data_IF_828719429910
#
_entry.id   IF_828719429910
#
_cell.length_a   1.000
_cell.length_b   1.000
_cell.length_c   1.000
_cell.angle_alpha   90.00
_cell.angle_beta   90.00
_cell.angle_gamma   90.00
#
_symmetry.space_group_name_H-M   'P 1'
#
loop_
_entity.id
_entity.type
_entity.pdbx_description
1 polymer ?
#
# COMPACT_ATOMS: atom_id res chain seq x y z
N UNK A 1 18.56 -20.63 97.96
CA UNK A 1 20.09 -21.13 97.67
C UNK A 1 19.93 -21.40 96.05
N UNK A 2 20.40 -20.60 94.80
CA UNK A 2 21.08 -21.20 93.94
C UNK A 2 21.66 -20.26 92.37
N UNK A 3 22.92 -20.45 92.19
CA UNK A 3 23.63 -19.13 91.57
C UNK A 3 23.18 -19.36 90.22
N UNK A 4 23.13 -17.90 89.73
CA UNK A 4 22.96 -17.64 88.41
C UNK A 4 24.32 -17.97 87.88
N UNK A 5 24.43 -18.29 86.29
CA UNK A 5 25.16 -18.32 85.67
C UNK A 5 25.30 -17.86 84.36
N UNK A 6 25.39 -16.54 84.41
CA UNK A 6 25.39 -15.50 83.09
C UNK A 6 26.82 -16.29 81.59
N UNK A 7 26.25 -16.76 80.91
CA UNK A 7 26.84 -16.97 79.37
C UNK A 7 26.45 -15.75 78.08
N UNK A 8 27.68 -14.87 78.48
CA UNK A 8 28.13 -14.57 77.16
C UNK A 8 28.03 -14.84 75.59
N UNK A 9 27.11 -14.68 74.97
CA UNK A 9 26.97 -15.26 73.65
C UNK A 9 27.33 -13.66 72.85
N UNK A 10 28.66 -13.97 72.28
CA UNK A 10 28.98 -13.00 71.56
C UNK A 10 28.59 -12.84 70.28
N UNK A 11 27.51 -11.64 69.81
CA UNK A 11 26.60 -11.57 68.18
C UNK A 11 28.16 -11.29 67.08
N UNK A 12 28.27 -11.80 66.38
CA UNK A 12 29.04 -11.52 64.97
C UNK A 12 28.21 -11.22 63.87
N UNK A 13 27.68 -9.94 63.36
CA UNK A 13 27.53 -9.51 62.66
C UNK A 13 28.15 -9.34 61.46
N UNK A 14 27.68 -10.55 60.16
CA UNK A 14 28.20 -10.22 59.00
C UNK A 14 27.34 -9.55 58.40
N UNK A 15 27.69 -8.22 57.81
CA UNK A 15 27.21 -7.48 56.64
C UNK A 15 26.76 -8.03 55.30
N UNK A 16 26.06 -8.48 55.07
CA UNK A 16 25.59 -9.07 54.07
C UNK A 16 25.49 -7.54 53.00
N UNK A 17 26.17 -7.34 52.29
CA UNK A 17 25.84 -6.49 50.81
C UNK A 17 25.22 -6.37 50.52
N UNK A 18 24.38 -6.14 50.31
CA UNK A 18 22.75 -6.40 48.91
C UNK A 18 23.30 -5.57 47.66
N UNK A 19 23.98 -6.25 46.78
CA UNK A 19 24.15 -5.69 45.67
C UNK A 19 22.78 -5.28 44.84
N UNK A 20 22.17 -4.51 45.43
CA UNK A 20 20.89 -4.01 44.74
C UNK A 20 21.04 -3.74 42.80
N UNK A 21 21.37 -4.78 42.25
CA UNK A 21 21.24 -4.83 40.44
C UNK A 21 19.82 -3.67 39.97
N UNK A 22 20.09 -2.26 39.84
CA UNK A 22 19.15 -1.98 39.25
C UNK A 22 19.07 -1.97 37.88
N UNK A 23 18.07 -3.30 38.27
CA UNK A 23 17.23 -4.13 36.81
C UNK A 23 16.41 -2.76 36.23
N UNK A 24 16.63 -1.86 35.73
CA UNK A 24 15.97 -1.10 34.55
C UNK A 24 14.73 -1.77 34.11
N UNK A 25 13.50 -1.36 34.19
CA UNK A 25 12.63 -1.94 33.48
C UNK A 25 12.54 -2.21 32.15
N UNK A 26 13.24 -3.08 31.33
CA UNK A 26 12.67 -3.37 29.54
C UNK A 26 11.47 -3.28 29.61
N UNK A 27 11.50 -1.86 28.81
CA UNK A 27 9.88 -1.82 28.62
C UNK A 27 9.29 -2.37 27.03
N UNK A 28 8.40 -2.59 27.10
CA UNK A 28 7.79 -3.74 25.74
C UNK A 28 8.71 -2.80 25.09
N UNK A 29 8.30 -3.01 23.39
CA UNK A 29 8.75 -1.72 22.56
C UNK A 29 7.65 -1.87 21.85
N UNK A 30 7.07 -0.77 21.44
CA UNK A 30 6.05 -0.65 20.52
C UNK A 30 5.73 -1.54 19.19
N UNK A 31 4.41 -1.70 19.24
CA UNK A 31 4.81 -2.64 18.19
C UNK A 31 3.40 -2.07 17.05
N UNK A 32 3.76 -2.26 15.88
CA UNK A 32 2.79 -1.86 14.46
C UNK A 32 2.67 -2.70 13.47
N UNK A 33 1.81 -2.58 12.76
CA UNK A 33 1.53 -3.80 11.45
C UNK A 33 1.33 -2.84 10.33
N UNK A 34 1.90 -3.28 9.09
CA UNK A 34 1.87 -2.58 8.24
C UNK A 34 1.20 -4.16 7.26
N UNK A 35 -0.34 -3.70 6.78
CA UNK A 35 -0.84 -5.03 5.56
C UNK A 35 -0.39 -4.64 4.04
N UNK A 36 -0.53 -6.05 3.63
CA UNK A 36 -0.24 -5.52 1.83
C UNK A 36 -0.94 -6.74 1.11
N UNK A 37 -0.88 -6.64 -0.06
CA UNK A 37 -1.56 -7.35 -0.81
C UNK A 37 -1.04 -7.75 -1.72
N UNK A 38 -0.96 -8.80 -2.74
CA UNK A 38 0.33 -9.05 -4.10
C UNK A 38 -0.49 -8.39 -4.94
N UNK A 39 0.71 -7.06 -5.78
CA UNK A 39 0.63 -6.20 -6.31
C UNK A 39 2.34 -6.12 -6.54
N UNK A 40 2.96 -5.86 -8.69
CA UNK A 40 4.52 -5.70 -8.49
C UNK A 40 5.41 -4.76 -7.65
N UNK A 41 4.41 -3.77 -7.19
CA UNK A 41 5.10 -2.77 -6.99
C UNK A 41 5.14 -2.93 -5.60
N UNK A 42 4.24 -3.46 -5.06
CA UNK A 42 4.03 -3.96 -3.55
C UNK A 42 5.23 -5.26 -2.75
N UNK A 43 5.74 -6.00 -3.59
CA UNK A 43 6.28 -7.08 -3.21
C UNK A 43 7.29 -6.29 -2.78
N UNK A 44 8.41 -5.42 -2.98
CA UNK A 44 9.65 -5.02 -1.67
C UNK A 44 9.27 -5.20 -0.31
N UNK A 45 7.82 -5.02 0.05
CA UNK A 45 7.14 -5.37 1.44
C UNK A 45 7.48 -6.92 1.94
N UNK A 46 7.12 -7.98 0.83
CA UNK A 46 7.92 -9.03 1.21
C UNK A 46 9.54 -9.60 1.37
N UNK A 47 9.74 -8.53 0.02
CA UNK A 47 11.49 -9.26 0.78
C UNK A 47 12.27 -8.41 1.86
N UNK A 48 11.75 -6.91 1.59
CA UNK A 48 12.18 -6.44 2.88
C UNK A 48 12.08 -7.34 4.73
N UNK A 49 10.92 -7.93 4.60
CA UNK A 49 10.34 -8.86 5.77
C UNK A 49 11.13 -10.31 5.61
N UNK A 50 11.30 -10.81 4.67
CA UNK A 50 11.81 -12.29 4.24
C UNK A 50 13.75 -11.68 4.60
N UNK A 51 14.43 -10.94 4.50
CA UNK A 51 15.56 -10.45 4.25
C UNK A 51 15.80 -9.71 6.00
N UNK A 52 15.41 -9.52 6.73
CA UNK A 52 15.49 -8.76 8.03
C UNK A 52 15.67 -7.11 7.79
N UNK A 53 15.28 -6.39 6.62
CA UNK A 53 15.55 -5.08 6.23
C UNK A 53 14.48 -4.59 7.40
N UNK A 54 12.90 -5.15 7.07
CA UNK A 54 11.99 -4.54 8.50
C UNK A 54 12.77 -4.89 10.00
N UNK A 55 13.52 -5.82 10.24
CA UNK A 55 13.86 -5.72 11.96
C UNK A 55 15.01 -4.76 11.71
N UNK A 56 15.89 -4.86 10.91
CA UNK A 56 17.07 -3.78 11.18
C UNK A 56 16.43 -2.15 11.38
N UNK A 57 15.56 -2.05 10.53
CA UNK A 57 15.03 -0.74 10.83
C UNK A 57 14.27 0.00 11.96
N UNK A 58 13.27 -1.26 12.18
CA UNK A 58 12.64 -1.15 13.39
C UNK A 58 13.27 -1.57 14.67
N UNK A 59 14.52 -1.74 14.52
CA UNK A 59 15.76 -1.69 15.85
C UNK A 59 16.43 -1.10 16.07
N UNK A 60 16.65 0.26 14.35
CA UNK A 60 17.37 1.46 14.50
C UNK A 60 16.31 2.20 16.16
N UNK A 61 15.23 2.45 15.08
CA UNK A 61 14.01 3.35 16.19
C UNK A 61 13.37 2.71 17.33
N UNK A 62 14.02 1.60 17.83
CA UNK A 62 13.46 0.70 18.80
C UNK A 62 12.13 -0.04 19.38
N UNK A 63 11.68 -0.50 18.39
CA UNK A 63 10.64 -0.64 17.70
C UNK A 63 10.15 -1.96 17.46
N UNK A 64 9.02 -2.45 17.22
CA UNK A 64 8.39 -3.66 16.54
C UNK A 64 7.56 -3.36 15.43
N UNK A 65 8.02 -3.79 14.08
CA UNK A 65 6.92 -4.18 13.04
C UNK A 65 6.27 -5.10 12.28
N UNK A 66 5.38 -5.54 12.42
CA UNK A 66 4.81 -6.80 11.64
C UNK A 66 4.50 -6.68 10.48
N UNK A 67 5.14 -7.18 9.39
CA UNK A 67 4.56 -6.94 7.50
C UNK A 67 3.73 -8.02 7.07
N UNK A 68 2.52 -7.66 7.15
CA UNK A 68 1.13 -9.07 6.98
C UNK A 68 0.85 -9.11 5.40
N UNK A 69 0.69 -10.21 4.86
CA UNK A 69 0.41 -10.53 3.39
C UNK A 69 -1.03 -10.52 3.70
N UNK A 70 -1.76 -9.87 2.96
CA UNK A 70 -3.89 -10.52 3.06
C UNK A 70 -3.90 -11.13 1.55
N UNK A 71 -4.52 -11.65 1.12
CA UNK A 71 -4.26 -12.08 -0.29
C UNK A 71 -5.49 -11.26 -0.80
N UNK A 72 -6.39 -11.02 -0.43
CA UNK A 72 -7.76 -10.15 -1.11
C UNK A 72 -7.45 -8.41 -0.84
N UNK A 73 -7.74 -7.87 -1.73
CA UNK A 73 -6.82 -6.21 -1.89
C UNK A 73 -8.20 -5.71 -0.51
N UNK A 74 -8.89 -5.69 -1.32
CA UNK A 74 -10.19 -4.77 -0.77
C UNK A 74 -10.32 -5.19 1.09
N UNK A 75 -10.06 -6.48 1.10
CA UNK A 75 -10.18 -7.03 3.03
C UNK A 75 -9.13 -6.22 3.34
N UNK A 76 -7.83 -6.23 2.90
CA UNK A 76 -6.50 -5.65 3.44
C UNK A 76 -7.16 -4.15 4.05
N UNK A 77 -7.43 -3.35 2.91
CA UNK A 77 -7.82 -2.13 3.23
C UNK A 77 -9.04 -2.11 4.83
N UNK A 78 -9.72 -2.56 4.28
CA UNK A 78 -11.21 -3.07 5.51
C UNK A 78 -10.43 -3.46 6.74
N UNK A 79 -9.72 -4.15 7.03
CA UNK A 79 -9.00 -4.26 8.26
C UNK A 79 -7.93 -3.37 8.79
N UNK A 80 -7.25 -2.78 7.57
CA UNK A 80 -6.57 -1.31 8.35
C UNK A 80 -7.71 -0.24 8.80
N UNK A 81 -8.70 0.03 8.10
CA UNK A 81 -9.86 0.95 8.77
C UNK A 81 -10.71 0.67 9.70
N UNK A 82 -10.95 -0.27 9.73
CA UNK A 82 -10.89 -0.96 11.55
C UNK A 82 -10.06 -1.36 12.34
N UNK A 83 -8.95 -0.60 12.09
CA UNK A 83 -7.87 -0.30 13.14
C UNK A 83 -7.44 -1.54 13.39
N UNK A 84 -6.82 -2.49 13.06
CA UNK A 84 -6.18 -3.85 13.07
C UNK A 84 -4.92 -3.70 12.44
N UNK A 85 -4.70 -2.74 11.44
CA UNK A 85 -3.60 -2.33 11.21
C UNK A 85 -3.34 -0.60 11.47
N UNK A 86 -1.99 -0.76 11.46
CA UNK A 86 -1.47 1.02 11.48
C UNK A 86 -0.79 1.45 10.44
N UNK A 87 -0.59 0.82 9.39
CA UNK A 87 -0.01 1.33 7.74
C UNK A 87 -0.72 0.16 6.57
N UNK A 88 -0.76 0.09 5.83
CA UNK A 88 -2.10 -0.61 4.44
C UNK A 88 -1.10 -0.13 3.46
N UNK A 89 -0.69 -0.61 2.04
CA UNK A 89 -0.70 -0.41 0.42
C UNK A 89 -2.20 0.07 0.21
N UNK A 90 -2.38 0.70 -0.47
CA UNK A 90 -3.57 0.71 -1.48
C UNK A 90 -3.12 1.77 -2.39
N UNK A 91 -4.08 2.25 -3.43
CA UNK A 91 -4.41 2.97 -4.55
C UNK A 91 -4.78 4.38 -3.88
N UNK A 92 -4.63 5.25 -4.58
CA UNK A 92 -4.78 6.75 -4.09
C UNK A 92 -6.37 6.46 -4.22
N UNK A 93 -7.38 6.21 -5.19
CA UNK A 93 -8.54 5.78 -5.32
C UNK A 93 -8.94 5.34 -3.79
N UNK A 94 -8.30 4.43 -3.33
CA UNK A 94 -9.02 3.11 -2.52
C UNK A 94 -8.97 4.12 -1.21
N UNK A 95 -7.37 5.12 -0.82
CA UNK A 95 -7.39 5.80 0.53
C UNK A 95 -8.36 6.48 0.43
N UNK A 96 -9.18 7.35 -0.55
CA UNK A 96 -10.29 7.83 -0.18
C UNK A 96 -11.74 7.39 -0.14
N UNK A 97 -11.92 6.59 -1.02
CA UNK A 97 -13.15 6.10 -0.85
C UNK A 97 -13.54 5.29 0.56
N UNK A 98 -12.27 4.38 0.72
CA UNK A 98 -12.93 3.33 1.90
C UNK A 98 -12.34 3.74 3.53
N UNK A 99 -10.95 4.31 3.43
CA UNK A 99 -10.82 5.18 5.15
C UNK A 99 -11.41 6.21 5.11
N UNK A 100 -10.93 7.29 4.46
CA UNK A 100 -10.75 8.59 4.40
C UNK A 100 -12.52 9.00 4.32
N UNK A 101 -13.55 8.42 3.56
CA UNK A 101 -15.16 8.67 3.76
C UNK A 101 -15.40 7.77 4.57
N UNK A 102 -14.66 6.60 5.38
CA UNK A 102 -15.20 6.22 6.41
C UNK A 102 -14.93 6.88 7.94
N UNK A 103 -14.12 8.12 7.84
CA UNK A 103 -13.77 8.79 8.60
C UNK A 103 -12.39 9.11 9.40
N UNK A 104 -11.86 7.67 8.43
CA UNK A 104 -10.48 7.39 9.04
C UNK A 104 -9.41 8.49 8.34
N UNK A 105 -8.61 9.46 9.24
CA UNK A 105 -7.84 10.47 8.49
C UNK A 105 -6.60 9.44 8.63
N UNK A 106 -5.97 9.41 7.60
CA UNK A 106 -5.11 8.74 6.99
C UNK A 106 -3.94 9.17 5.96
N UNK A 107 -2.96 9.29 6.14
CA UNK A 107 -1.56 9.69 5.26
C UNK A 107 -0.87 8.90 4.68
N UNK A 108 -0.82 9.29 3.38
CA UNK A 108 -0.30 8.62 2.27
C UNK A 108 1.44 8.68 2.41
N UNK A 109 1.56 8.53 3.26
CA UNK A 109 3.41 7.89 4.09
C UNK A 109 4.42 7.84 2.95
N UNK A 110 4.48 7.10 1.92
CA UNK A 110 5.10 6.41 0.75
C UNK A 110 4.73 6.29 -0.74
N UNK A 111 4.28 7.05 -1.36
CA UNK A 111 4.28 7.15 -2.99
C UNK A 111 5.26 5.94 -3.61
N UNK A 112 4.96 5.37 -3.66
CA UNK A 112 5.46 3.91 -4.39
C UNK A 112 5.68 4.14 -5.55
N UNK A 113 5.01 4.41 -6.33
CA UNK A 113 5.07 4.07 -7.99
C UNK A 113 3.47 4.65 -8.55
N UNK A 114 3.53 4.79 -9.52
CA UNK A 114 1.64 4.60 -10.25
C UNK A 114 2.00 3.67 -11.61
N UNK A 115 0.83 2.82 -12.01
CA UNK A 115 0.33 2.48 -12.89
C UNK A 115 0.72 2.70 -14.28
N UNK A 116 1.57 1.81 -14.81
CA UNK A 116 1.80 2.70 -16.66
C UNK A 116 1.97 1.54 -17.73
N UNK A 117 0.47 0.55 -17.39
CA UNK A 117 0.39 -0.62 -18.38
C UNK A 117 0.07 -1.61 -17.19
N UNK A 118 0.32 -1.68 -15.88
CA UNK A 118 0.18 -2.87 -15.38
C UNK A 118 -1.60 -2.96 -14.48
N UNK A 119 -2.03 -2.23 -14.85
CA UNK A 119 -3.87 -2.03 -14.54
C UNK A 119 -3.95 -2.10 -15.67
N UNK A 120 -5.10 -3.19 -16.59
CA UNK A 120 -5.96 -3.80 -17.98
C UNK A 120 -6.61 -4.32 -17.80
N UNK A 121 -7.70 -4.04 -18.99
CA UNK A 121 -8.40 -4.35 -19.31
C UNK A 121 -8.15 -5.37 -20.34
N UNK A 122 -8.91 -6.86 -20.04
CA UNK A 122 -8.12 -7.94 -21.31
C UNK A 122 -10.08 -9.05 -21.51
N UNK A 123 -9.60 -9.06 -22.63
CA UNK A 123 -10.82 -9.59 -23.38
C UNK A 123 -10.63 -10.56 -24.17
N UNK A 124 -11.75 -11.56 -24.02
CA UNK A 124 -11.76 -12.92 -25.23
C UNK A 124 -12.12 -12.43 -26.29
N UNK A 125 -11.71 -12.65 -27.69
CA UNK A 125 -12.21 -12.94 -29.07
C UNK A 125 -12.29 -11.15 -29.38
N UNK A 126 -12.22 -10.21 -29.00
CA UNK A 126 -11.98 -8.35 -28.69
C UNK A 126 -10.68 -7.77 -29.03
N UNK A 127 -10.50 -6.54 -29.69
CA UNK A 127 -8.98 -6.23 -29.95
C UNK A 127 -9.06 -4.94 -29.46
N UNK A 128 -10.79 -4.32 -28.68
CA UNK A 128 -10.59 -2.92 -28.72
C UNK A 128 -11.69 -2.61 -27.29
N UNK A 129 -11.88 -1.41 -27.07
CA UNK A 129 -12.83 -0.99 -25.91
C UNK A 129 -14.13 -1.10 -26.65
N UNK A 130 -14.19 -0.65 -27.92
CA UNK A 130 -15.51 -1.02 -28.69
C UNK A 130 -16.42 -2.16 -28.32
N UNK A 131 -15.35 -2.90 -28.32
CA UNK A 131 -15.88 -4.45 -28.32
C UNK A 131 -16.61 -5.12 -26.63
N UNK A 132 -16.29 -3.88 -25.72
CA UNK A 132 -16.92 -4.20 -24.52
C UNK A 132 -18.14 -4.30 -24.44
N UNK A 133 -19.17 -3.41 -25.38
CA UNK A 133 -20.18 -3.15 -25.62
C UNK A 133 -21.23 -3.92 -25.07
N UNK A 134 -22.37 -4.17 -24.70
CA UNK A 134 -22.82 -5.33 -23.88
C UNK A 134 -22.64 -6.15 -23.39
N UNK A 135 -20.88 -6.69 -22.79
CA UNK A 135 -20.61 -7.57 -22.72
C UNK A 135 -20.60 -7.73 -20.98
N UNK A 136 -20.36 -8.70 -20.30
CA UNK A 136 -20.43 -9.03 -19.07
C UNK A 136 -18.68 -8.30 -18.90
N UNK A 137 -18.23 -7.46 -17.89
CA UNK A 137 -16.72 -7.38 -17.33
C UNK A 137 -16.73 -7.70 -15.81
N UNK A 138 -15.49 -8.53 -15.36
CA UNK A 138 -15.78 -9.14 -14.12
C UNK A 138 -14.58 -7.97 -13.57
N UNK A 139 -14.58 -7.62 -12.68
CA UNK A 139 -13.64 -6.55 -11.67
C UNK A 139 -14.27 -6.59 -10.42
N UNK A 140 -13.53 -5.82 -9.42
CA UNK A 140 -13.11 -5.39 -8.30
C UNK A 140 -13.97 -4.19 -8.37
N UNK A 141 -15.28 -4.64 -8.16
CA UNK A 141 -16.44 -3.22 -7.72
C UNK A 141 -16.24 -2.27 -6.96
N UNK A 142 -16.35 -1.14 -7.48
CA UNK A 142 -16.17 0.02 -6.96
C UNK A 142 -14.61 0.47 -6.73
N UNK A 143 -13.70 -0.08 -6.92
CA UNK A 143 -12.31 -0.45 -6.50
C UNK A 143 -11.39 0.52 -8.21
N UNK A 144 -10.02 0.83 -7.80
CA UNK A 144 -9.17 1.19 -9.03
C UNK A 144 -9.80 0.47 -10.45
N UNK A 145 -9.74 -0.86 -10.40
CA UNK A 145 -10.31 -1.35 -11.60
C UNK A 145 -11.65 -0.84 -12.35
N UNK A 146 -12.58 -0.63 -11.05
CA UNK A 146 -13.46 0.14 -11.98
C UNK A 146 -13.45 1.40 -12.23
N UNK A 147 -12.87 2.48 -11.77
CA UNK A 147 -12.39 3.73 -12.38
C UNK A 147 -11.19 3.78 -13.57
N UNK A 148 -10.21 2.65 -13.48
CA UNK A 148 -9.53 1.51 -14.59
C UNK A 148 -10.92 2.02 -16.33
N UNK A 149 -11.85 0.95 -15.71
CA UNK A 149 -12.91 0.54 -17.06
C UNK A 149 -13.77 1.92 -17.23
N UNK A 150 -14.02 2.79 -16.31
CA UNK A 150 -15.13 4.36 -16.26
C UNK A 150 -14.12 4.73 -17.50
N UNK A 151 -12.91 5.04 -17.39
CA UNK A 151 -11.83 6.07 -17.94
C UNK A 151 -11.23 5.72 -19.33
N UNK A 152 -11.57 3.73 -19.58
CA UNK A 152 -11.31 3.29 -20.50
C UNK A 152 -12.38 3.72 -21.77
N UNK A 153 -13.78 3.73 -21.11
CA UNK A 153 -15.07 3.82 -21.79
C UNK A 153 -15.29 5.27 -21.92
N UNK A 154 -15.06 5.91 -21.19
CA UNK A 154 -15.08 7.77 -21.61
C UNK A 154 -14.21 8.40 -22.98
N UNK A 155 -12.99 7.81 -22.81
CA UNK A 155 -12.13 7.65 -23.96
C UNK A 155 -12.64 7.33 -25.06
N UNK A 156 -13.58 6.55 -25.16
CA UNK A 156 -13.81 5.71 -26.17
C UNK A 156 -15.16 5.81 -26.81
N UNK A 157 -15.72 6.86 -25.84
CA UNK A 157 -17.36 7.58 -26.25
C UNK A 157 -18.60 6.74 -26.35
N UNK A 158 -18.27 5.84 -25.02
CA UNK A 158 -18.79 4.26 -24.18
C UNK A 158 -19.37 4.90 -22.64
N UNK A 159 -20.77 4.53 -21.89
CA UNK A 159 -20.20 4.59 -20.85
C UNK A 159 -20.80 3.35 -20.14
N UNK A 160 -20.75 3.81 -18.36
CA UNK A 160 -21.18 2.68 -17.60
C UNK A 160 -22.46 1.57 -18.31
N UNK A 161 -23.36 2.24 -18.77
CA UNK A 161 -24.48 1.69 -19.29
C UNK A 161 -24.66 0.82 -20.64
N UNK A 162 -22.87 0.89 -20.74
CA UNK A 162 -23.28 0.16 -21.94
C UNK A 162 -22.58 -1.15 -22.06
N UNK A 163 -21.74 -1.23 -20.72
CA UNK A 163 -21.82 -2.41 -20.65
C UNK A 163 -22.14 -3.32 -19.01
N UNK A 164 -21.85 -4.64 -18.99
CA UNK A 164 -22.63 -5.16 -17.53
C UNK A 164 -21.07 -5.74 -16.32
N UNK A 165 -21.27 -4.58 -15.29
CA UNK A 165 -20.31 -4.53 -14.40
C UNK A 165 -20.58 -6.04 -13.44
N UNK A 166 -19.45 -7.18 -13.29
CA UNK A 166 -19.75 -7.91 -12.35
C UNK A 166 -18.82 -8.04 -11.44
N UNK A 167 -19.11 -7.59 -10.05
CA UNK A 167 -18.11 -7.85 -8.73
C UNK A 167 -17.65 -9.32 -8.55
N UNK A 168 -16.09 -9.07 -8.75
CA UNK A 168 -15.07 -10.53 -8.60
C UNK A 168 -14.12 -10.12 -7.39
N UNK A 169 -13.89 -10.74 -6.56
CA UNK A 169 -12.68 -10.67 -5.84
C UNK A 169 -11.75 -10.90 -6.95
N UNK A 170 -10.30 -10.42 -6.64
CA UNK A 170 -9.51 -10.05 -7.39
C UNK A 170 -8.79 -11.97 -7.06
N UNK A 171 -8.83 -12.12 -6.35
CA UNK A 171 -8.51 -13.82 -5.56
C UNK A 171 -9.19 -14.66 -6.80
N UNK A 172 -9.86 -14.53 -6.86
CA UNK A 172 -10.83 -15.03 -7.93
C UNK A 172 -10.66 -14.80 -9.86
N UNK A 173 -10.11 -13.94 -9.91
CA UNK A 173 -10.00 -13.46 -11.23
C UNK A 173 -9.25 -14.34 -11.97
N UNK A 174 -8.56 -14.78 -11.90
CA UNK A 174 -7.25 -15.88 -13.24
C UNK A 174 -8.30 -17.28 -13.34
N UNK A 175 -8.71 -17.90 -11.74
CA UNK A 175 -10.18 -19.39 -11.70
C UNK A 175 -11.30 -18.36 -13.10
N UNK A 176 -11.63 -17.65 -12.32
CA UNK A 176 -13.16 -17.37 -13.48
C UNK A 176 -12.58 -17.13 -14.79
N UNK A 177 -11.68 -16.29 -15.57
CA UNK A 177 -11.45 -15.95 -16.64
C UNK A 177 -11.02 -17.57 -17.31
N UNK A 178 -10.87 -18.81 -16.80
CA UNK A 178 -11.25 -19.76 -17.39
C UNK A 178 -12.46 -20.00 -17.94
N UNK A 179 -13.73 -19.92 -17.25
CA UNK A 179 -14.66 -20.33 -17.63
C UNK A 179 -15.05 -19.76 -19.15
N UNK A 180 -16.29 -20.40 -19.50
CA UNK A 180 -16.90 -19.91 -21.00
C UNK A 180 -17.85 -18.38 -20.69
N UNK A 181 -18.13 -18.31 -19.33
CA UNK A 181 -19.43 -17.51 -18.97
C UNK A 181 -18.35 -15.99 -18.81
N UNK A 182 -17.34 -15.45 -18.19
CA UNK A 182 -16.10 -14.68 -18.80
C UNK A 182 -15.95 -14.24 -20.09
N UNK A 183 -16.02 -13.18 -20.56
CA UNK A 183 -15.55 -12.69 -21.30
C UNK A 183 -14.80 -11.47 -21.36
N UNK A 184 -14.71 -10.37 -20.47
CA UNK A 184 -13.71 -9.55 -19.87
C UNK A 184 -13.48 -9.57 -18.61
N UNK A 185 -12.00 -9.07 -18.31
CA UNK A 185 -11.71 -8.85 -17.06
C UNK A 185 -11.25 -7.63 -16.94
N UNK A 186 -11.19 -6.51 -15.65
CA UNK A 186 -10.08 -5.66 -15.24
C UNK A 186 -9.42 -6.15 -14.25
N UNK A 187 -7.36 -6.11 -14.60
CA UNK A 187 -7.26 -6.37 -13.24
C UNK A 187 -5.76 -5.93 -13.23
N UNK A 188 -5.02 -6.15 -12.53
CA UNK A 188 -3.13 -5.76 -12.55
C UNK A 188 -1.80 -7.17 -12.27
N UNK A 189 -1.03 -6.56 -12.45
CA UNK A 189 -0.04 -7.75 -12.73
C UNK A 189 0.19 -8.23 -11.15
N UNK A 190 0.42 -9.33 -10.96
CA UNK A 190 0.70 -10.55 -11.92
C UNK A 190 -0.48 -10.95 -12.79
N UNK A 191 -1.63 -10.91 -12.61
CA UNK A 191 -3.16 -11.34 -12.87
C UNK A 191 -3.40 -11.01 -14.42
N UNK A 192 -2.47 -9.87 -15.23
CA UNK A 192 -2.26 -9.49 -16.21
C UNK A 192 -1.16 -10.53 -17.18
N UNK A 193 -0.71 -10.39 -16.70
CA UNK A 193 0.92 -10.83 -17.52
C UNK A 193 0.16 -12.77 -17.75
N UNK A 194 -0.26 -13.57 -16.64
CA UNK A 194 -1.18 -14.73 -16.18
C UNK A 194 -1.72 -14.90 -17.48
N UNK A 195 -2.85 -14.08 -17.51
CA UNK A 195 -3.68 -13.91 -18.40
C UNK A 195 -3.50 -13.90 -19.91
N UNK A 196 -2.73 -12.83 -20.14
CA UNK A 196 -2.15 -12.78 -21.42
C UNK A 196 -0.99 -14.09 -21.84
N UNK A 197 -0.76 -14.61 -20.58
CA UNK A 197 0.06 -15.98 -21.47
C UNK A 197 -1.23 -17.07 -22.01
N UNK A 198 -2.37 -16.74 -22.11
CA UNK A 198 -2.99 -17.49 -22.80
C UNK A 198 -3.53 -17.00 -24.33
N UNK A 199 -3.61 -18.26 -25.00
CA UNK A 199 -3.69 -17.94 -26.43
C UNK A 199 -5.10 -16.79 -26.93
N UNK A 200 -6.31 -16.48 -25.94
CA UNK A 200 -7.72 -16.59 -25.80
C UNK A 200 -7.79 -14.57 -25.17
N UNK A 201 -6.58 -14.26 -24.73
CA UNK A 201 -6.38 -12.84 -23.89
C UNK A 201 -5.72 -11.90 -24.61
N UNK A 202 -6.67 -10.87 -24.90
CA UNK A 202 -6.03 -9.30 -25.60
C UNK A 202 -6.53 -8.23 -24.25
N UNK A 203 -5.82 -7.60 -24.35
CA UNK A 203 -5.44 -6.15 -24.14
C UNK A 203 -6.32 -5.43 -24.50
N UNK A 204 -7.19 -4.97 -24.29
CA UNK A 204 -7.88 -4.10 -25.45
C UNK A 204 -7.52 -2.42 -23.98
N UNK A 205 -7.13 -2.32 -23.26
CA UNK A 205 -6.91 -1.03 -22.53
C UNK A 205 -6.23 -1.25 -21.57
N UNK A 206 -5.13 -0.08 -21.02
CA UNK A 206 -4.15 -0.26 -19.51
C UNK A 206 -4.06 1.11 -19.22
N UNK A 207 -3.32 1.60 -18.08
CA UNK A 207 -3.08 2.46 -17.70
C UNK A 207 -1.97 3.72 -18.27
N UNK A 208 -1.19 3.04 -19.33
CA UNK A 208 -0.39 4.19 -19.95
C UNK A 208 -1.28 4.70 -20.50
N UNK A 209 -2.44 4.58 -20.46
CA UNK A 209 -3.08 5.85 -21.67
C UNK A 209 -3.86 6.69 -20.76
N UNK A 210 -3.29 6.73 -19.43
CA UNK A 210 -3.91 7.23 -18.06
C UNK A 210 -2.69 7.37 -17.08
N UNK A 211 -1.50 7.96 -17.48
CA UNK A 211 -0.90 7.61 -16.48
C UNK A 211 -0.58 8.91 -15.44
N UNK A 212 -0.02 8.38 -14.05
CA UNK A 212 0.07 9.16 -12.82
C UNK A 212 -1.44 9.28 -12.50
N UNK A 213 -2.72 8.42 -12.88
CA UNK A 213 -4.15 8.81 -12.38
C UNK A 213 -4.11 7.20 -11.53
N UNK A 214 -3.49 6.40 -11.70
CA UNK A 214 -3.40 5.25 -10.86
C UNK A 214 -2.08 5.23 -9.89
N UNK A 215 -2.13 5.86 -8.33
CA UNK A 215 -1.26 6.09 -7.70
C UNK A 215 -0.90 4.91 -6.65
N UNK A 216 0.04 4.24 -6.66
CA UNK A 216 0.01 2.82 -5.84
C UNK A 216 0.63 3.64 -4.28
N UNK A 217 0.36 3.65 -2.88
CA UNK A 217 1.05 4.50 -2.01
C UNK A 217 1.00 3.17 -0.53
N UNK A 218 1.86 3.40 0.08
CA UNK A 218 1.70 3.03 1.69
C UNK A 218 1.25 4.03 2.48
N UNK A 219 0.11 3.84 2.74
CA UNK A 219 -1.14 4.79 4.02
C UNK A 219 -0.37 4.14 5.31
N UNK A 220 -0.54 5.18 6.14
CA UNK A 220 -0.19 5.20 7.72
C UNK A 220 -1.38 5.90 7.80
N UNK A 221 -2.15 5.09 9.50
CA UNK A 221 -2.91 6.21 10.35
C UNK A 221 -2.18 7.33 10.52
N UNK A 222 -2.93 8.46 10.23
CA UNK A 222 -2.25 9.95 10.80
C UNK A 222 -2.25 10.17 12.53
N UNK A 223 -3.07 9.61 13.21
CA UNK A 223 -2.74 9.74 14.23
C UNK A 223 -1.37 8.67 15.05
N UNK A 224 -1.39 7.82 14.38
CA UNK A 224 -0.41 7.03 14.26
C UNK A 224 1.07 7.47 13.94
N UNK A 225 1.33 8.27 12.96
CA UNK A 225 2.07 8.79 12.51
C UNK A 225 3.10 9.90 13.65
N UNK A 226 1.77 10.49 14.03
CA UNK A 226 1.98 11.59 14.94
C UNK A 226 2.36 11.83 15.99
N UNK A 227 1.77 10.30 16.98
CA UNK A 227 2.22 9.91 17.67
C UNK A 227 3.44 9.33 18.28
N UNK A 228 3.61 8.34 16.61
CA UNK A 228 5.06 7.74 16.92
C UNK A 228 5.50 7.80 15.35
N UNK A 229 6.30 8.86 15.22
CA UNK A 229 6.81 9.31 14.03
C UNK A 229 8.18 7.73 13.59
N UNK A 230 8.67 7.57 14.75
CA UNK A 230 9.78 6.42 14.67
C UNK A 230 9.02 5.40 13.92
N UNK A 231 8.09 5.19 13.67
CA UNK A 231 7.38 4.23 12.85
C UNK A 231 7.07 4.36 10.97
N UNK A 232 6.79 5.71 11.10
CA UNK A 232 6.89 5.93 9.92
C UNK A 232 8.37 6.25 9.19
N UNK A 233 9.43 6.79 9.99
CA UNK A 233 10.90 6.22 9.58
C UNK A 233 11.31 5.41 9.35
N UNK A 234 10.89 4.46 9.94
CA UNK A 234 11.29 2.81 9.96
C UNK A 234 10.90 2.72 8.77
N UNK A 235 9.50 2.42 8.53
CA UNK A 235 9.04 1.87 7.15
C UNK A 235 9.33 2.80 5.84
N UNK A 236 9.46 3.79 5.48
CA UNK A 236 10.40 4.81 4.85
C UNK A 236 11.63 4.36 4.70
N UNK A 237 12.69 4.38 5.80
CA UNK A 237 13.77 3.52 5.22
C UNK A 237 14.24 2.44 4.53
N UNK A 238 12.98 1.14 5.45
CA UNK A 238 12.85 0.16 4.88
C UNK A 238 12.95 -0.31 3.51
N UNK A 239 11.53 0.63 2.93
CA UNK A 239 11.24 0.55 1.62
C UNK A 239 12.68 1.43 0.91
N UNK A 240 12.91 2.41 1.42
CA UNK A 240 13.98 3.25 0.11
C UNK A 240 15.76 2.15 0.08
N UNK A 241 15.95 1.38 1.46
CA UNK A 241 16.79 0.46 1.23
C UNK A 241 16.56 -0.63 0.69
N UNK A 242 15.01 -1.25 0.30
CA UNK A 242 14.94 -2.20 -0.60
C UNK A 242 14.87 -1.61 -2.00
N UNK A 243 14.35 -0.21 -2.04
CA UNK A 243 14.45 0.20 -4.02
C UNK A 243 15.69 0.21 -4.05
N UNK A 244 17.20 0.78 -3.13
CA UNK A 244 18.02 1.02 -3.69
C UNK A 244 19.12 -0.32 -4.12
N UNK A 245 18.21 -1.67 -3.42
CA UNK A 245 18.97 -3.06 -3.77
C UNK A 245 18.34 -3.56 -5.10
N UNK A 246 17.20 -3.36 -5.01
CA UNK A 246 16.09 -3.88 -6.42
C UNK A 246 16.26 -3.17 -7.72
N UNK A 247 16.81 -1.59 -7.80
CA UNK A 247 16.77 -0.87 -8.82
C UNK A 247 18.20 -1.37 -9.74
N UNK A 248 19.24 -2.12 -8.43
CA UNK A 248 20.70 -2.21 -9.29
C UNK A 248 20.56 -3.67 -10.57
N UNK A 249 21.82 -3.50 -11.53
CA UNK A 249 21.96 -3.95 -12.49
C UNK A 249 22.88 -4.97 -12.23
N UNK A 250 23.16 -5.59 -11.27
CA UNK A 250 23.80 -6.70 -10.68
C UNK A 250 23.07 -8.22 -10.06
N UNK A 251 24.00 -8.76 -10.23
CA UNK A 251 23.56 -10.04 -9.15
C UNK A 251 22.69 -9.92 -7.88
N UNK A 252 22.93 -8.79 -6.93
CA UNK A 252 22.18 -8.51 -5.79
C UNK A 252 20.80 -8.20 -6.17
N UNK A 253 20.74 -7.18 -7.57
CA UNK A 253 19.75 -6.55 -7.81
C UNK A 253 18.59 -7.84 -8.27
N UNK A 254 19.54 -8.72 -8.91
CA UNK A 254 18.82 -10.00 -9.98
C UNK A 254 18.26 -10.61 -9.21
N UNK A 255 18.98 -11.06 -7.68
CA UNK A 255 18.41 -11.95 -6.70
C UNK A 255 17.14 -10.98 -6.03
N UNK A 256 16.87 -10.41 -5.82
CA UNK A 256 16.29 -9.57 -4.90
C UNK A 256 14.61 -9.63 -5.74
N UNK A 257 14.99 -9.06 -7.20
CA UNK A 257 14.08 -8.86 -7.93
C UNK A 257 13.36 -10.56 -8.46
N UNK A 258 14.25 -11.49 -8.57
CA UNK A 258 13.95 -12.93 -8.76
C UNK A 258 13.37 -13.80 -7.85
N UNK A 259 13.47 -13.19 -6.38
CA UNK A 259 13.03 -13.84 -4.85
C UNK A 259 11.54 -13.04 -4.97
N UNK A 260 11.38 -11.56 -5.56
CA UNK A 260 10.15 -11.27 -5.81
C UNK A 260 9.12 -11.88 -6.47
N UNK A 261 9.94 -12.07 -7.30
CA UNK A 261 8.93 -12.85 -9.05
C UNK A 261 8.68 -14.17 -7.98
N UNK A 262 9.50 -14.67 -7.83
CA UNK A 262 8.99 -16.61 -6.87
C UNK A 262 7.57 -15.77 -6.20
N UNK A 263 7.65 -14.66 -5.32
CA UNK A 263 6.34 -14.35 -4.34
C UNK A 263 5.53 -14.00 -5.08
N UNK A 264 5.35 -13.64 -6.58
CA UNK A 264 4.21 -13.52 -6.87
C UNK A 264 4.01 -14.04 -8.09
N UNK A 265 4.50 -15.33 -8.01
CA UNK A 265 3.98 -16.39 -9.06
C UNK A 265 4.89 -16.38 -10.14
N UNK A 266 6.02 -15.71 -10.44
CA UNK A 266 6.63 -15.76 -11.72
C UNK A 266 8.19 -15.84 -11.64
N UNK A 267 9.54 -15.75 -13.15
CA UNK A 267 10.56 -15.52 -12.57
C UNK A 267 10.98 -14.07 -12.86
N UNK A 268 12.57 -14.30 -12.81
CA UNK A 268 12.81 -12.47 -12.35
C UNK A 268 12.48 -12.41 -13.94
N UNK A 269 12.43 -12.67 -15.32
CA UNK A 269 12.40 -12.40 -16.57
C UNK A 269 10.55 -11.84 -16.52
N UNK A 270 9.87 -12.64 -15.92
CA UNK A 270 8.05 -12.13 -16.13
C UNK A 270 7.84 -11.09 -14.66
N UNK A 271 8.80 -11.34 -13.66
CA UNK A 271 9.06 -10.01 -13.07
C UNK A 271 9.62 -8.72 -13.27
N UNK A 272 10.41 -8.44 -14.17
CA UNK A 272 11.00 -7.11 -14.84
C UNK A 272 10.29 -7.16 -16.36
N UNK A 273 9.48 -7.87 -17.02
CA UNK A 273 8.27 -7.12 -17.39
C UNK A 273 6.97 -7.21 -16.67
N UNK A 274 6.82 -7.13 -15.57
CA UNK A 274 5.81 -6.62 -14.51
C UNK A 274 6.37 -4.92 -14.33
N UNK A 275 7.45 -5.23 -14.11
CA UNK A 275 7.69 -3.88 -13.45
C UNK A 275 8.06 -2.72 -14.63
N UNK A 276 8.22 -2.88 -16.08
CA UNK A 276 8.57 -2.18 -16.99
C UNK A 276 6.69 -1.67 -16.90
N UNK A 277 6.06 -2.28 -16.85
CA UNK A 277 4.55 -1.64 -17.25
C UNK A 277 4.41 -0.70 -15.60
N UNK A 278 5.22 -0.74 -15.22
CA UNK A 278 4.77 0.25 -13.69
C UNK A 278 6.03 1.37 -13.33
N UNK A 279 5.80 2.77 -13.16
CA UNK A 279 6.86 3.93 -12.34
C UNK A 279 6.97 3.81 -11.14
N UNK A 280 8.22 3.15 -11.28
CA UNK A 280 8.59 3.09 -9.80
C UNK A 280 9.26 3.78 -9.69
N UNK A 281 9.29 4.48 -8.26
CA UNK A 281 10.06 5.85 -7.74
C UNK A 281 11.19 5.17 -6.82
N UNK A 282 12.32 4.09 -7.77
CA UNK A 282 13.26 4.22 -7.04
C UNK A 282 14.50 4.68 -6.37
N UNK A 283 13.76 6.17 -6.40
CA UNK A 283 14.77 7.74 -5.88
C UNK A 283 13.83 8.10 -5.17
N UNK A 284 14.20 8.47 -3.53
CA UNK A 284 13.19 9.03 -2.96
C UNK A 284 12.97 10.65 -3.39
N UNK A 285 13.64 11.24 -4.26
CA UNK A 285 13.53 12.38 -4.82
C UNK A 285 12.78 12.25 -5.73
N UNK A 286 12.56 11.19 -6.65
CA UNK A 286 11.51 11.63 -7.77
C UNK A 286 10.43 11.56 -7.02
N UNK A 287 10.04 10.74 -6.55
CA UNK A 287 8.26 10.53 -5.26
C UNK A 287 8.06 11.80 -4.72
N UNK A 288 9.03 12.64 -3.99
CA UNK A 288 9.30 13.92 -3.16
C UNK A 288 8.96 14.74 -4.51
N UNK A 289 9.54 14.86 -5.56
CA UNK A 289 8.88 15.31 -6.80
C UNK A 289 7.44 15.25 -7.69
N UNK A 290 7.27 13.96 -7.36
CA UNK A 290 5.53 14.14 -7.38
C UNK A 290 4.64 14.05 -6.85
N UNK A 291 4.81 13.98 -5.77
CA UNK A 291 3.94 14.24 -4.48
C UNK A 291 3.92 15.61 -4.44
N UNK A 292 4.76 17.00 -4.42
CA UNK A 292 4.60 17.70 -4.79
C UNK A 292 4.53 18.82 -5.99
N UNK A 293 4.26 17.60 -7.05
CA UNK A 293 3.76 18.41 -8.46
C UNK A 293 2.40 19.15 -8.31
N UNK A 294 2.26 20.15 -9.20
CA UNK A 294 0.80 20.52 -9.58
C UNK A 294 -0.22 20.21 -10.56
N UNK A 295 0.47 18.10 -10.80
CA UNK A 295 -0.85 17.57 -11.22
C UNK A 295 -1.48 16.88 -10.61
N UNK A 296 -0.83 16.64 -8.71
CA UNK A 296 -1.47 15.75 -8.58
C UNK A 296 -2.93 15.99 -7.43
N UNK A 297 -2.89 17.12 -7.17
CA UNK A 297 -4.40 17.62 -7.04
C UNK A 297 -5.46 17.39 -8.04
N UNK A 298 -5.10 17.64 -9.39
CA UNK A 298 -6.11 17.66 -10.74
C UNK A 298 -6.06 16.13 -10.73
N UNK A 299 -4.78 14.83 -10.16
CA UNK A 299 -5.71 13.79 -10.46
C UNK A 299 -6.71 13.21 -9.41
N UNK A 300 -6.58 13.58 -8.36
CA UNK A 300 -7.37 13.52 -6.72
C UNK A 300 -8.67 14.27 -7.33
N UNK A 301 -8.91 15.51 -8.21
CA UNK A 301 -10.39 15.98 -8.27
C UNK A 301 -10.74 14.77 -9.08
N UNK A 302 -10.31 14.51 -10.15
CA UNK A 302 -10.69 13.65 -11.03
C UNK A 302 -11.20 12.16 -10.68
N UNK A 303 -10.65 11.44 -9.16
CA UNK A 303 -10.50 10.13 -8.75
C UNK A 303 -11.83 10.79 -7.46
N UNK A 304 -11.93 12.12 -6.79
CA UNK A 304 -12.92 12.32 -6.15
C UNK A 304 -14.49 12.67 -6.82
N UNK A 305 -14.28 13.22 -8.03
CA UNK A 305 -15.51 12.92 -8.96
C UNK A 305 -16.02 11.50 -9.52
N UNK A 306 -15.19 11.07 -9.85
CA UNK A 306 -15.90 9.73 -10.16
C UNK A 306 -15.94 9.29 -8.77
N UNK A 307 -15.64 9.26 -8.21
CA UNK A 307 -16.29 8.59 -6.54
C UNK A 307 -17.70 8.65 -5.87
N UNK A 308 -17.64 9.82 -6.14
CA UNK A 308 -19.07 11.02 -6.18
C UNK A 308 -19.72 10.52 -6.77
N UNK A 309 -19.79 10.23 -8.34
CA UNK A 309 -20.73 9.99 -9.54
C UNK A 309 -20.97 8.82 -9.15
N UNK A 310 -20.48 7.93 -8.30
CA UNK A 310 -19.92 6.63 -8.13
C UNK A 310 -21.51 6.18 -6.74
N UNK A 311 -21.20 6.76 -6.14
CA UNK A 311 -21.74 7.23 -4.77
C UNK A 311 -20.94 6.47 -3.49
N UNK A 312 -19.97 6.35 -3.40
CA UNK A 312 -18.96 5.36 -3.09
C UNK A 312 -18.21 6.69 -1.87
N UNK A 313 -18.26 7.70 -2.00
CA UNK A 313 -18.10 8.68 -0.98
C UNK A 313 -18.78 8.78 0.38
N UNK A 314 -20.31 7.42 0.10
CA UNK A 314 -21.12 7.32 0.96
C UNK A 314 -22.65 8.62 1.06
N UNK A 315 -23.81 8.12 1.66
CA UNK A 315 -25.02 8.64 1.60
C UNK A 315 -24.80 9.95 2.27
N UNK A 316 -23.73 10.57 3.16
CA UNK A 316 -23.49 11.52 3.58
C UNK A 316 -22.94 13.23 2.42
N UNK A 317 -22.27 12.47 1.38
CA UNK A 317 -21.76 13.54 0.49
C UNK A 317 -22.65 14.13 -0.61
N UNK A 318 -22.55 15.24 -0.22
CA UNK A 318 -23.48 16.20 -1.20
C UNK A 318 -22.64 16.70 -2.75
N UNK A 319 -21.36 16.75 -2.36
CA UNK A 319 -20.12 16.76 -3.21
C UNK A 319 -19.01 16.09 -3.41
N UNK A 320 -18.04 16.11 -4.86
CA UNK A 320 -17.04 15.66 -4.99
C UNK A 320 -15.91 15.98 -3.98
N UNK A 321 -16.38 17.08 -3.73
CA UNK A 321 -14.94 17.64 -2.01
C UNK A 321 -15.30 17.35 -0.86
N UNK A 322 -16.82 16.28 -0.65
CA UNK A 322 -16.93 16.15 0.35
C UNK A 322 -15.83 15.79 1.55
N UNK A 323 -14.73 14.40 1.41
CA UNK A 323 -13.75 14.41 1.33
C UNK A 323 -12.61 15.50 1.35
N UNK A 324 -12.01 15.98 2.51
CA UNK A 324 -10.87 16.96 1.95
C UNK A 324 -9.56 16.27 1.69
N UNK A 325 -8.67 16.61 0.97
CA UNK A 325 -7.30 16.07 0.52
C UNK A 325 -6.71 17.19 0.76
N UNK A 326 -5.03 16.82 1.27
CA UNK A 326 -4.41 17.75 2.23
C UNK A 326 -2.95 17.55 1.37
N UNK A 327 -2.34 18.13 0.55
CA UNK A 327 -1.18 17.95 0.37
C UNK A 327 0.02 18.95 0.70
N UNK A 328 1.13 18.52 0.02
CA UNK A 328 2.81 19.50 0.21
C UNK A 328 2.44 20.75 0.56
N UNK A 329 3.09 21.05 1.42
CA UNK A 329 2.73 22.89 1.13
C UNK A 329 1.41 23.91 1.80
N UNK A 330 0.59 22.48 2.22
CA UNK A 330 -0.71 22.95 3.12
C UNK A 330 -1.82 23.17 1.39
N UNK A 331 -1.71 23.12 0.27
CA UNK A 331 -2.78 22.78 -0.28
C UNK A 331 -4.09 22.11 0.18
N UNK A 332 -5.41 21.93 -0.10
CA UNK A 332 -6.27 21.59 0.15
C UNK A 332 -7.36 21.55 -0.69
N UNK A 333 -7.82 20.30 -1.63
CA UNK A 333 -8.81 20.26 -2.60
C UNK A 333 -9.89 19.68 -1.57
N UNK A 334 -11.30 20.15 -1.80
CA UNK A 334 -12.55 19.93 -1.17
C UNK A 334 -12.66 20.27 0.60
N UNK A 335 -13.61 19.72 1.22
CA UNK A 335 -13.61 20.13 2.25
C UNK A 335 -12.45 20.52 3.38
N UNK A 336 -11.98 21.65 3.57
CA UNK A 336 -10.73 22.11 4.63
C UNK A 336 -11.70 21.72 6.36
N UNK A 337 -12.67 21.48 6.67
CA UNK A 337 -13.21 20.86 7.74
C UNK A 337 -13.66 19.67 8.30
N UNK A 338 -13.48 18.99 6.99
CA UNK A 338 -13.04 17.05 7.07
C UNK A 338 -11.47 16.51 5.91
N UNK A 339 -10.64 17.09 6.28
CA UNK A 339 -9.32 16.28 5.75
C UNK A 339 -9.56 15.34 6.45
N UNK A 340 -9.18 14.04 5.51
CA UNK A 340 -8.84 12.79 6.13
C UNK A 340 -8.30 11.99 4.91
N UNK A 341 -7.18 12.90 4.17
CA UNK A 341 -6.67 11.84 3.43
C UNK A 341 -5.94 13.48 2.97
N UNK A 342 -4.20 12.86 3.51
CA UNK A 342 -3.19 13.77 3.38
C UNK A 342 -2.19 13.36 2.47
N UNK A 343 -1.03 13.48 1.56
CA UNK A 343 -0.10 13.46 1.40
C UNK A 343 1.11 13.90 1.90
N UNK A 344 2.24 13.61 1.98
CA UNK A 344 3.15 13.89 2.75
C UNK A 344 4.62 13.84 2.00
N UNK A 345 5.22 14.68 1.94
CA UNK A 345 6.54 14.85 1.44
C UNK A 345 8.20 14.57 2.56
N UNK A 346 7.25 14.52 4.13
CA UNK A 346 8.42 14.82 4.90
C UNK A 346 9.30 13.72 5.23
N UNK A 347 8.59 12.76 5.05
CA UNK A 347 9.88 11.72 5.71
C UNK A 347 10.45 11.25 4.28
N UNK A 348 10.07 11.09 3.29
CA UNK A 348 10.46 10.62 1.67
C UNK A 348 11.67 12.10 1.56
N UNK A 349 11.62 13.54 1.37
CA UNK A 349 12.45 13.83 1.99
C UNK A 349 13.46 13.55 2.81
N UNK A 350 13.19 12.86 4.12
CA UNK A 350 14.36 12.60 4.82
C UNK A 350 15.43 11.81 4.12
N UNK A 351 14.78 10.51 4.02
CA UNK A 351 15.09 9.31 3.17
C UNK A 351 16.08 9.83 1.86
N UNK A 352 15.66 10.96 0.99
CA UNK A 352 16.45 11.69 -0.23
C UNK A 352 17.91 12.43 0.62
N UNK A 353 17.46 12.96 1.44
CA UNK A 353 18.20 13.84 1.77
C UNK A 353 19.56 13.19 3.14
N UNK A 354 19.29 11.86 3.63
CA UNK A 354 20.14 11.16 4.02
C UNK A 354 20.15 11.24 5.60
N UNK A 355 18.40 11.14 6.19
CA UNK A 355 18.23 11.48 7.34
C UNK A 355 17.61 10.90 8.52
N UNK A 356 17.12 9.51 7.52
CA UNK A 356 16.62 8.77 7.99
C UNK A 356 17.72 7.47 9.20
#
# INVERSE_FOLDING_TARGET
MHKRVIKSLSLLLAGMLMVGGLVAPVHAKDKFKLAWSIYVGWMPWDYAEKNGIIDKWADKYGIEIEVVRINDYIESINQYTAGEFDACTMTNMDALTIPSASGVDTTALIVGDFSNGNDAILMKGGDSVADLAGKPINLVELSVSHYLLARALDMNGLAERDVNVINTSDADMISIYGTDEVEAVVTWNPMVMELLGRDDANMVFNSESIPGEIIDITMINTETMNAHPEFAKALVGAWYETMSIMMKDDAAGNDARAAMGEGSGTDLAGYDAQLAMTKMFYDPAEAVEFVTSDALPGTMELVATFSYDKGILGEGADSPEFVGIEFPGGKVYGDADNIQLRFTDTFMRMAAEGEL
#
